data_IF_882029396762
#
_entry.id   IF_882029396762
#
_cell.length_a   1.000
_cell.length_b   1.000
_cell.length_c   1.000
_cell.angle_alpha   90.00
_cell.angle_beta   90.00
_cell.angle_gamma   90.00
#
_symmetry.space_group_name_H-M   'P 1'
#
loop_
_entity.id
_entity.type
_entity.pdbx_description
1 polymer ?
#
# COMPACT_ATOMS: atom_id res chain seq x y z
N UNK A 1 12.57 20.57 5.58
CA UNK A 1 11.80 19.03 4.74
C UNK A 1 12.43 18.97 3.38
N UNK A 2 12.00 18.24 2.57
CA UNK A 2 12.24 17.39 1.32
C UNK A 2 11.34 16.81 1.01
N UNK A 3 11.39 16.60 -0.41
CA UNK A 3 10.44 15.78 -1.34
C UNK A 3 11.34 15.38 -2.35
N UNK A 4 11.59 14.24 -2.69
CA UNK A 4 12.27 13.17 -3.57
C UNK A 4 11.22 12.22 -4.31
N UNK A 5 10.79 12.46 -5.83
CA UNK A 5 10.01 11.45 -6.01
C UNK A 5 10.74 11.25 -7.91
N UNK A 6 11.13 9.79 -7.24
CA UNK A 6 11.73 9.39 -9.08
C UNK A 6 10.28 8.51 -9.73
N UNK A 7 10.41 9.30 -10.96
CA UNK A 7 10.14 9.18 -12.48
C UNK A 7 10.51 8.10 -13.28
N UNK A 8 10.25 6.77 -13.30
CA UNK A 8 10.57 5.37 -13.73
C UNK A 8 10.71 5.60 -15.20
N UNK A 9 9.68 6.44 -15.59
CA UNK A 9 9.60 6.24 -17.20
C UNK A 9 10.76 7.56 -18.02
N UNK A 10 11.02 8.64 -17.13
CA UNK A 10 11.65 9.93 -17.16
C UNK A 10 12.98 9.30 -16.82
N UNK A 11 13.55 8.24 -15.91
CA UNK A 11 14.92 7.73 -15.47
C UNK A 11 15.25 9.91 -14.97
N UNK A 12 14.91 9.78 -14.03
CA UNK A 12 14.53 11.18 -13.26
C UNK A 12 14.29 11.15 -11.58
N UNK A 13 14.87 11.67 -11.15
CA UNK A 13 14.85 12.21 -9.69
C UNK A 13 13.94 13.74 -9.65
N UNK A 14 13.18 14.42 -9.64
CA UNK A 14 12.66 15.48 -9.03
C UNK A 14 12.78 15.90 -7.43
N UNK A 15 13.35 16.47 -7.34
CA UNK A 15 14.17 17.00 -5.64
C UNK A 15 13.34 18.69 -5.28
N UNK A 16 13.24 18.34 -4.40
CA UNK A 16 12.14 19.97 -3.77
C UNK A 16 12.48 19.97 -2.22
N UNK A 17 13.42 20.80 -1.70
CA UNK A 17 13.72 21.57 -0.57
C UNK A 17 13.38 22.70 0.13
N UNK A 18 13.02 22.36 1.23
CA UNK A 18 12.08 23.60 1.66
C UNK A 18 13.97 24.21 2.52
N UNK A 19 13.85 25.14 2.27
CA UNK A 19 15.09 26.01 2.61
C UNK A 19 15.16 27.01 3.91
N UNK A 20 13.51 26.68 4.88
CA UNK A 20 13.28 27.91 5.65
C UNK A 20 13.14 29.25 5.42
N UNK A 21 14.11 29.77 6.37
CA UNK A 21 14.55 31.76 6.28
C UNK A 21 15.46 32.25 5.02
N UNK A 22 15.94 31.33 4.24
CA UNK A 22 16.94 31.84 3.04
C UNK A 22 16.14 31.99 2.06
N UNK A 23 15.51 33.36 1.62
CA UNK A 23 14.54 33.22 0.49
C UNK A 23 15.34 33.43 -1.06
N UNK A 24 16.93 33.45 -0.93
CA UNK A 24 17.56 34.20 -1.83
C UNK A 24 19.23 32.86 -1.63
N UNK A 25 18.70 31.84 -1.84
CA UNK A 25 19.49 30.65 -1.41
C UNK A 25 20.79 30.90 -2.47
N UNK A 26 21.87 31.23 -1.84
CA UNK A 26 23.39 30.98 -2.99
C UNK A 26 23.79 29.76 -2.21
N UNK A 27 23.87 28.82 -3.60
CA UNK A 27 24.25 27.29 -3.45
C UNK A 27 26.17 27.24 -4.07
N UNK A 28 26.84 26.74 -2.51
CA UNK A 28 28.03 26.87 -2.35
C UNK A 28 28.55 25.33 -3.12
N UNK A 29 28.02 24.50 -2.72
CA UNK A 29 28.07 22.80 -3.27
C UNK A 29 26.53 21.89 -3.79
N UNK A 30 26.74 21.49 -4.30
CA UNK A 30 26.32 20.40 -4.57
C UNK A 30 27.13 18.79 -5.19
N UNK A 31 26.57 17.60 -3.88
CA UNK A 31 27.36 16.61 -4.10
C UNK A 31 26.48 15.24 -4.47
N UNK A 32 26.33 14.12 -4.64
CA UNK A 32 26.10 12.69 -4.50
C UNK A 32 26.98 12.53 -3.31
N UNK A 33 26.69 12.03 -2.41
CA UNK A 33 26.85 11.12 -1.32
C UNK A 33 25.97 9.53 -1.02
N UNK A 34 26.75 8.50 -1.28
CA UNK A 34 25.82 7.12 -0.84
C UNK A 34 24.66 7.00 -1.83
N UNK A 35 23.48 7.27 -1.46
CA UNK A 35 22.30 7.64 -1.53
C UNK A 35 22.24 8.69 -1.51
N UNK A 36 22.31 9.49 -1.21
CA UNK A 36 21.84 11.07 -0.75
C UNK A 36 22.35 12.42 -1.58
N UNK A 37 21.63 12.99 -1.90
CA UNK A 37 21.99 14.77 -2.38
C UNK A 37 22.12 15.22 -1.11
N UNK A 38 23.74 16.12 -1.35
CA UNK A 38 24.03 17.34 -0.17
C UNK A 38 23.72 18.34 -1.18
N UNK A 39 22.75 19.28 -0.77
CA UNK A 39 22.80 20.91 -0.89
C UNK A 39 23.48 21.82 -0.01
N UNK A 40 24.52 21.98 -0.01
CA UNK A 40 25.24 23.60 0.86
C UNK A 40 24.76 24.65 -0.13
N UNK A 41 24.30 25.93 0.92
CA UNK A 41 24.39 27.15 0.48
C UNK A 41 25.42 27.73 1.97
N UNK A 42 25.27 29.13 1.45
CA UNK A 42 26.33 30.18 2.37
C UNK A 42 25.69 29.69 4.31
N UNK A 43 24.43 28.86 4.35
CA UNK A 43 23.81 29.53 5.83
C UNK A 43 23.42 27.72 6.12
N UNK A 44 23.17 27.02 5.71
CA UNK A 44 22.94 25.68 6.09
C UNK A 44 22.79 24.29 4.82
N UNK A 45 23.51 23.09 5.34
CA UNK A 45 23.79 22.03 5.14
C UNK A 45 22.33 21.15 4.67
N UNK A 46 22.00 20.70 3.78
CA UNK A 46 20.76 19.96 3.40
C UNK A 46 21.32 18.61 3.34
N UNK A 47 20.84 17.59 3.27
CA UNK A 47 21.09 16.00 3.34
C UNK A 47 19.88 15.52 2.66
N UNK A 48 19.54 15.08 1.29
CA UNK A 48 18.02 14.46 1.59
C UNK A 48 18.45 13.03 0.60
N UNK A 49 17.95 11.96 1.10
CA UNK A 49 17.82 10.53 0.65
C UNK A 49 16.97 10.69 -0.55
N UNK A 50 18.09 10.16 -1.63
CA UNK A 50 17.15 9.69 -2.80
C UNK A 50 16.29 8.26 -3.01
N UNK A 51 15.24 8.33 -3.56
CA UNK A 51 14.56 6.78 -3.59
C UNK A 51 15.13 6.18 -4.45
N UNK A 52 16.46 5.51 -4.34
CA UNK A 52 17.33 4.30 -5.11
C UNK A 52 17.63 3.80 -4.43
N UNK A 53 17.79 2.34 -4.89
CA UNK A 53 17.99 1.28 -4.06
C UNK A 53 19.77 1.27 -3.57
N UNK A 54 20.55 1.51 -4.60
CA UNK A 54 21.76 1.43 -4.57
C UNK A 54 22.87 2.33 -5.22
N UNK A 55 23.61 2.56 -4.30
CA UNK A 55 24.44 3.81 -5.39
C UNK A 55 24.93 3.80 -6.66
N UNK A 56 25.10 2.84 -7.32
CA UNK A 56 25.21 2.56 -8.42
C UNK A 56 24.36 2.75 -9.19
N UNK A 57 23.09 2.91 -9.15
CA UNK A 57 22.01 3.49 -10.05
C UNK A 57 22.36 6.08 -9.95
N UNK A 58 23.23 6.11 -9.49
CA UNK A 58 23.78 7.55 -8.87
C UNK A 58 25.12 7.74 -9.70
N UNK A 59 25.88 6.48 -10.31
CA UNK A 59 26.89 6.90 -10.72
C UNK A 59 27.58 7.73 -11.89
N UNK A 60 26.56 7.77 -12.91
CA UNK A 60 26.20 8.81 -13.90
C UNK A 60 25.27 10.01 -13.38
N UNK A 61 24.63 10.01 -12.48
CA UNK A 61 23.66 11.04 -12.01
C UNK A 61 23.99 12.58 -12.51
N UNK A 62 23.24 13.48 -13.85
CA UNK A 62 23.61 14.43 -13.88
C UNK A 62 22.51 15.24 -13.33
N UNK A 63 22.78 16.50 -12.62
CA UNK A 63 21.58 17.50 -12.43
C UNK A 63 21.12 18.41 -13.44
N UNK A 64 20.17 18.28 -14.02
CA UNK A 64 19.73 18.86 -15.28
C UNK A 64 18.98 20.22 -15.26
N UNK A 65 18.31 20.50 -14.03
CA UNK A 65 17.65 21.54 -13.60
C UNK A 65 18.03 21.70 -12.27
N UNK A 66 18.40 23.49 -12.04
CA UNK A 66 18.17 23.78 -10.63
C UNK A 66 16.82 25.42 -10.36
N UNK A 67 16.42 25.34 -10.11
CA UNK A 67 15.10 26.41 -9.61
C UNK A 67 15.20 26.59 -8.03
N UNK A 68 15.23 27.54 -8.27
CA UNK A 68 14.92 28.26 -6.61
C UNK A 68 14.03 29.21 -6.63
N UNK A 69 13.14 29.43 -6.46
CA UNK A 69 11.81 30.27 -6.13
C UNK A 69 11.35 29.95 -4.35
N UNK A 70 11.74 31.72 -4.15
CA UNK A 70 11.61 32.08 -2.71
C UNK A 70 12.61 31.14 -1.53
N UNK A 71 11.36 30.30 -0.82
CA UNK A 71 12.22 29.37 0.35
C UNK A 71 12.49 28.24 -0.04
N UNK A 72 11.67 27.60 -1.70
CA UNK A 72 11.98 26.62 -2.17
C UNK A 72 13.29 26.00 -3.21
N UNK A 73 13.94 25.22 -3.15
CA UNK A 73 14.77 24.83 -4.45
C UNK A 73 14.32 23.48 -4.67
N UNK A 74 13.93 23.71 -5.82
CA UNK A 74 13.61 22.44 -7.08
C UNK A 74 14.94 21.78 -7.41
N UNK A 75 15.38 20.90 -7.90
CA UNK A 75 16.29 20.00 -8.62
C UNK A 75 16.11 19.01 -9.12
N UNK A 76 16.30 18.89 -10.52
CA UNK A 76 16.19 17.30 -11.33
C UNK A 76 17.33 17.03 -11.57
N UNK A 77 16.91 15.82 -11.72
CA UNK A 77 18.42 14.49 -11.30
C UNK A 77 17.97 13.27 -12.66
N UNK A 78 18.93 13.68 -13.39
CA UNK A 78 18.49 12.67 -14.83
C UNK A 78 19.65 11.32 -14.40
N UNK A 79 18.87 10.34 -14.23
CA UNK A 79 19.77 8.76 -13.82
C UNK A 79 20.39 8.43 -15.25
N UNK A 80 21.22 7.66 -15.59
CA UNK A 80 21.21 6.56 -17.05
C UNK A 80 20.41 5.70 -16.65
N UNK A 81 20.11 5.66 -18.37
CA UNK A 81 18.55 4.71 -18.49
C UNK A 81 19.08 3.37 -18.32
N UNK A 82 18.06 2.90 -17.03
CA UNK A 82 18.65 1.17 -17.22
C UNK A 82 17.64 0.48 -18.29
N UNK A 83 18.20 -0.69 -19.07
CA UNK A 83 17.54 -0.96 -20.13
C UNK A 83 16.10 -1.84 -19.97
N UNK A 84 16.00 -1.79 -19.19
CA UNK A 84 14.22 -2.17 -18.73
C UNK A 84 13.44 -1.01 -17.73
N UNK A 85 12.93 -0.49 -18.43
CA UNK A 85 11.94 0.62 -17.72
C UNK A 85 10.30 -0.14 -17.44
N UNK A 86 10.93 -0.47 -15.62
CA UNK A 86 9.68 -1.09 -14.89
C UNK A 86 8.86 -0.54 -15.31
N UNK A 87 7.75 -1.28 -15.76
CA UNK A 87 6.82 -0.67 -16.03
C UNK A 87 5.57 0.09 -15.39
N UNK A 88 4.91 1.18 -15.41
CA UNK A 88 3.84 1.38 -14.38
C UNK A 88 3.14 0.55 -14.22
N UNK A 89 2.35 -0.20 -15.23
CA UNK A 89 1.86 -1.80 -15.06
C UNK A 89 2.45 -3.11 -14.76
N UNK A 90 3.76 -2.60 -13.98
CA UNK A 90 4.38 -3.85 -13.21
C UNK A 90 4.10 -3.75 -12.12
N UNK A 91 4.02 -2.86 -10.90
CA UNK A 91 2.81 -3.19 -10.07
C UNK A 91 1.99 -3.39 -10.30
N UNK A 92 0.74 -2.75 -11.55
CA UNK A 92 -0.27 -3.67 -11.67
C UNK A 92 -0.54 -4.95 -12.34
N UNK A 93 0.79 -5.42 -12.29
CA UNK A 93 0.56 -6.74 -12.49
C UNK A 93 1.26 -7.47 -11.49
N UNK A 94 2.00 -6.91 -10.37
CA UNK A 94 2.59 -7.64 -9.49
C UNK A 94 1.07 -7.93 -8.09
N UNK A 95 1.03 -9.17 -8.74
CA UNK A 95 -0.25 -9.89 -7.77
C UNK A 95 0.14 -10.33 -6.56
N UNK A 96 1.62 -9.82 -6.02
CA UNK A 96 1.88 -9.85 -4.39
C UNK A 96 1.87 -9.14 -3.53
N UNK A 97 0.69 -9.62 -3.40
CA UNK A 97 -0.23 -8.48 -2.13
C UNK A 97 0.65 -9.07 -0.61
N UNK A 98 0.89 -8.78 0.59
CA UNK A 98 1.74 -9.14 1.47
C UNK A 98 0.59 -10.72 2.21
N UNK A 99 1.40 -11.49 2.22
CA UNK A 99 0.85 -12.61 3.10
C UNK A 99 0.14 -13.37 1.81
N UNK A 100 -0.28 -13.37 0.68
CA UNK A 100 -0.45 -13.75 0.03
C UNK A 100 0.23 -15.33 -0.73
N UNK A 101 -0.84 -16.25 -0.88
CA UNK A 101 -0.01 -17.65 -1.31
C UNK A 101 1.35 -17.20 -2.27
N UNK A 102 1.47 -16.39 -2.84
CA UNK A 102 2.33 -16.46 -3.96
C UNK A 102 3.26 -15.44 -3.13
N UNK A 103 3.33 -14.69 -1.85
CA UNK A 103 4.50 -14.10 -1.02
C UNK A 103 4.68 -14.83 -0.35
N UNK A 104 4.30 -16.23 0.36
CA UNK A 104 4.38 -16.65 0.89
C UNK A 104 5.36 -17.73 0.79
N UNK A 105 5.62 -18.19 -1.27
CA UNK A 105 6.74 -18.91 -0.97
C UNK A 105 8.39 -18.54 -0.90
N UNK A 106 8.08 -17.25 -0.50
CA UNK A 106 9.78 -16.55 0.30
C UNK A 106 10.05 -17.04 1.34
N UNK A 107 9.16 -18.06 2.01
CA UNK A 107 9.86 -18.41 3.35
C UNK A 107 10.37 -19.20 3.21
N UNK A 108 11.22 -19.78 4.44
CA UNK A 108 12.49 -20.62 4.59
C UNK A 108 11.57 -22.61 4.03
N UNK A 109 12.13 -23.19 3.40
CA UNK A 109 11.44 -24.46 3.44
C UNK A 109 12.11 -25.43 3.89
N UNK A 110 11.30 -26.68 4.83
CA UNK A 110 11.43 -27.76 5.27
C UNK A 110 12.36 -28.80 4.38
N UNK A 111 13.09 -29.97 5.11
CA UNK A 111 13.44 -31.15 4.34
C UNK A 111 12.44 -31.85 3.31
N UNK A 112 10.96 -31.45 3.35
CA UNK A 112 10.21 -31.77 2.58
C UNK A 112 9.75 -30.99 1.45
N UNK A 113 10.77 -29.81 1.18
CA UNK A 113 10.23 -28.75 0.30
C UNK A 113 8.94 -27.96 0.77
N UNK A 114 8.48 -28.03 1.96
CA UNK A 114 6.84 -27.49 2.48
C UNK A 114 7.90 -25.81 3.15
N UNK A 115 6.70 -24.86 2.58
CA UNK A 115 7.14 -23.48 3.29
C UNK A 115 6.82 -23.51 4.79
N UNK A 116 7.77 -23.20 6.03
CA UNK A 116 7.59 -23.51 7.13
C UNK A 116 7.56 -21.66 7.61
N UNK A 117 6.39 -21.36 8.29
CA UNK A 117 5.93 -19.96 8.73
C UNK A 117 4.52 -20.65 9.47
N UNK A 118 4.63 -19.34 11.14
CA UNK A 118 3.62 -19.22 11.58
C UNK A 118 2.83 -18.21 11.50
N UNK A 119 1.39 -17.99 11.86
CA UNK A 119 0.63 -17.15 11.82
C UNK A 119 0.83 -16.78 13.37
N UNK A 120 1.11 -15.60 14.15
CA UNK A 120 0.99 -15.48 15.83
C UNK A 120 -0.28 -14.56 16.09
N UNK A 121 -0.66 -14.71 16.99
CA UNK A 121 -1.66 -13.20 17.78
C UNK A 121 -0.46 -12.53 17.95
N UNK A 122 -0.81 -11.01 17.27
CA UNK A 122 -0.37 -9.90 17.56
C UNK A 122 0.38 -9.58 18.87
N UNK A 123 -0.58 -9.84 19.92
CA UNK A 123 -0.89 -9.48 21.27
C UNK A 123 -0.04 -10.09 22.00
N UNK A 124 -0.18 -11.63 22.04
CA UNK A 124 0.76 -12.54 23.11
C UNK A 124 2.18 -13.30 22.24
N UNK A 125 1.76 -13.10 20.79
CA UNK A 125 2.81 -13.92 20.36
C UNK A 125 2.44 -15.40 20.07
N UNK A 126 1.12 -16.20 20.47
CA UNK A 126 1.08 -17.41 20.62
C UNK A 126 0.47 -17.92 19.20
N UNK A 127 0.42 -18.94 18.90
CA UNK A 127 0.73 -19.63 18.06
C UNK A 127 -0.50 -19.54 17.33
N UNK A 128 -1.32 -19.18 16.42
CA UNK A 128 -2.70 -18.90 15.57
C UNK A 128 -2.81 -19.97 14.93
N UNK A 129 -2.15 -19.99 13.79
CA UNK A 129 -1.88 -20.86 12.26
C UNK A 129 -0.43 -21.56 12.54
N UNK A 130 -0.16 -23.02 12.01
CA UNK A 130 1.42 -23.28 11.72
C UNK A 130 0.96 -24.15 10.02
N UNK A 131 2.15 -23.32 9.46
CA UNK A 131 2.09 -23.85 7.61
C UNK A 131 2.23 -25.17 8.08
N UNK A 132 2.84 -26.03 8.90
CA UNK A 132 2.68 -27.02 8.19
C UNK A 132 1.40 -28.16 8.57
N UNK A 133 0.12 -28.25 9.19
CA UNK A 133 -1.16 -28.04 9.44
C UNK A 133 -1.73 -27.67 8.78
N UNK A 134 -1.50 -27.13 7.40
CA UNK A 134 -2.57 -26.45 6.90
C UNK A 134 -2.11 -26.52 5.39
N UNK A 135 -3.04 -26.14 4.25
CA UNK A 135 -2.63 -25.93 2.98
C UNK A 135 -3.18 -24.29 2.75
N UNK A 136 -2.60 -23.71 1.90
CA UNK A 136 -2.77 -22.20 1.26
C UNK A 136 -3.20 -22.28 0.29
N UNK A 137 -4.88 -21.62 0.06
CA UNK A 137 -5.10 -21.24 -1.22
C UNK A 137 -5.41 -19.56 -1.23
N UNK A 138 -5.15 -18.51 -2.08
CA UNK A 138 -5.94 -17.40 -2.51
C UNK A 138 -7.12 -17.24 -2.36
N UNK A 139 -7.85 -16.52 -1.92
CA UNK A 139 -9.29 -15.94 -2.35
C UNK A 139 -9.52 -15.72 -3.52
N UNK A 140 -10.14 -15.93 -4.28
CA UNK A 140 -10.49 -14.95 -5.75
C UNK A 140 -10.97 -13.87 -4.90
N UNK A 141 -10.91 -13.07 -6.23
CA UNK A 141 -10.77 -11.46 -5.31
C UNK A 141 -11.99 -10.99 -4.88
N UNK A 142 -11.96 -10.20 -3.31
CA UNK A 142 -13.27 -10.35 -2.36
C UNK A 142 -14.15 -9.77 -3.83
N UNK A 143 -14.26 -9.18 -4.55
CA UNK A 143 -15.82 -8.89 -5.27
C UNK A 143 -15.93 -10.27 -6.45
N UNK A 144 -15.62 -11.38 -6.59
CA UNK A 144 -15.67 -12.51 -7.13
C UNK A 144 -17.03 -12.78 -7.27
N UNK A 145 -17.43 -12.68 -6.19
CA UNK A 145 -19.11 -13.35 -5.92
C UNK A 145 -20.57 -12.10 -6.90
N UNK A 146 -19.69 -10.55 -6.80
CA UNK A 146 -20.29 -9.63 -7.61
C UNK A 146 -20.10 -10.37 -8.97
N UNK A 147 -18.67 -10.95 -9.58
CA UNK A 147 -18.70 -10.89 -10.73
C UNK A 147 -19.35 -12.24 -11.62
N UNK A 148 -19.60 -13.21 -10.49
CA UNK A 148 -20.36 -14.72 -10.36
C UNK A 148 -22.11 -13.35 -11.05
N UNK A 149 -22.33 -12.61 -10.37
CA UNK A 149 -23.76 -12.31 -10.42
C UNK A 149 -23.40 -11.60 -12.06
N UNK A 150 -22.95 -10.88 -12.38
CA UNK A 150 -22.93 -10.26 -13.70
C UNK A 150 -22.66 -11.21 -14.91
N UNK A 151 -22.59 -12.39 -14.69
CA UNK A 151 -21.78 -13.23 -16.01
C UNK A 151 -23.43 -14.34 -16.46
N UNK A 152 -24.69 -14.13 -15.50
CA UNK A 152 -25.66 -14.88 -16.33
C UNK A 152 -26.57 -13.65 -16.86
N UNK A 153 -26.31 -12.63 -18.24
CA UNK A 153 -27.05 -12.09 -18.89
C UNK A 153 -27.12 -13.24 -20.38
N UNK A 154 -27.96 -13.35 -20.09
CA UNK A 154 -28.79 -14.20 -21.31
C UNK A 154 -28.67 -15.74 -21.20
N UNK A 155 -29.62 -16.11 -20.65
CA UNK A 155 -30.04 -17.93 -20.89
C UNK A 155 -31.75 -17.68 -21.68
N UNK A 156 -32.31 -17.42 -22.95
CA UNK A 156 -32.80 -17.63 -23.59
C UNK A 156 -34.29 -17.89 -22.42
N UNK A 157 -35.08 -17.12 -22.60
CA UNK A 157 -36.40 -17.49 -21.66
C UNK A 157 -36.98 -19.01 -22.08
N UNK A 158 -37.02 -19.77 -21.11
CA UNK A 158 -37.81 -20.62 -20.29
C UNK A 158 -38.49 -20.31 -19.49
N UNK A 159 -40.06 -19.76 -19.35
CA UNK A 159 -41.01 -19.58 -18.33
C UNK A 159 -40.78 -21.08 -17.24
N UNK A 160 -39.73 -20.79 -16.47
CA UNK A 160 -40.12 -21.60 -14.85
C UNK A 160 -39.81 -20.47 -14.16
N UNK A 161 -41.41 -19.92 -13.24
CA UNK A 161 -41.42 -19.20 -12.05
C UNK A 161 -41.03 -20.25 -10.77
N UNK A 162 -40.39 -19.24 -9.73
CA UNK A 162 -40.06 -19.66 -8.17
C UNK A 162 -38.61 -20.73 -7.98
N UNK A 163 -37.69 -20.76 -7.85
CA UNK A 163 -37.11 -20.75 -7.25
C UNK A 163 -35.51 -20.61 -7.71
N UNK A 164 -35.12 -19.35 -7.61
CA UNK A 164 -33.49 -19.19 -8.21
C UNK A 164 -33.11 -17.40 -7.22
N UNK A 165 -33.07 -18.19 -5.83
CA UNK A 165 -31.71 -17.76 -5.14
C UNK A 165 -31.10 -18.69 -5.17
N UNK A 166 -30.16 -19.23 -6.04
CA UNK A 166 -29.28 -19.71 -6.59
C UNK A 166 -27.78 -19.31 -5.60
N UNK A 167 -27.88 -19.26 -3.85
CA UNK A 167 -26.58 -19.71 -3.29
C UNK A 167 -25.52 -20.70 -3.84
N UNK A 168 -24.69 -19.50 -4.69
CA UNK A 168 -23.45 -19.56 -5.30
C UNK A 168 -22.71 -20.05 -3.87
N UNK A 169 -22.30 -21.48 -4.07
CA UNK A 169 -21.73 -21.80 -2.58
C UNK A 169 -20.52 -20.56 -2.37
N UNK A 170 -21.09 -20.44 -0.64
CA UNK A 170 -20.40 -19.19 -0.17
C UNK A 170 -18.98 -20.74 0.26
N UNK A 171 -18.02 -20.10 -0.23
CA UNK A 171 -16.89 -20.94 -0.07
C UNK A 171 -15.91 -21.25 1.69
N UNK A 172 -16.94 -22.38 1.91
CA UNK A 172 -16.59 -22.90 2.97
C UNK A 172 -15.29 -23.55 3.30
N UNK A 173 -14.53 -22.71 4.43
CA UNK A 173 -13.28 -23.73 4.61
C UNK A 173 -13.42 -25.15 4.72
N UNK A 174 -12.52 -25.85 4.24
CA UNK A 174 -12.30 -27.49 4.53
C UNK A 174 -11.47 -27.78 6.05
N UNK A 175 -11.47 -28.37 6.44
CA UNK A 175 -10.72 -28.94 7.46
C UNK A 175 -8.90 -28.63 7.12
N UNK A 176 -7.86 -28.22 7.70
CA UNK A 176 -6.74 -27.96 7.35
C UNK A 176 -6.73 -27.30 6.12
N UNK A 177 -7.39 -26.41 5.75
CA UNK A 177 -6.93 -25.73 4.67
C UNK A 177 -7.58 -24.07 5.28
N UNK A 178 -6.63 -23.09 5.13
CA UNK A 178 -6.50 -21.47 4.98
C UNK A 178 -6.64 -20.69 3.55
N UNK A 179 -7.69 -20.30 2.96
CA UNK A 179 -8.22 -19.22 2.96
C UNK A 179 -7.56 -17.80 2.80
N UNK A 180 -6.57 -17.55 2.22
CA UNK A 180 -6.73 -15.99 2.37
C UNK A 180 -7.06 -15.04 1.10
N UNK A 181 -7.75 -14.48 2.27
CA UNK A 181 -8.37 -13.07 1.77
C UNK A 181 -7.33 -12.17 1.87
N UNK A 182 -8.23 -10.53 0.97
CA UNK A 182 -6.77 -9.33 0.78
C UNK A 182 -6.61 -8.99 2.48
N UNK A 183 -7.57 -8.99 3.15
CA UNK A 183 -7.72 -8.25 4.70
C UNK A 183 -7.55 -9.61 5.97
N UNK A 184 -7.97 -10.80 5.90
CA UNK A 184 -8.27 -11.85 6.22
C UNK A 184 -7.85 -13.53 6.12
N UNK A 185 -7.28 -13.67 6.52
CA UNK A 185 -7.08 -15.52 6.75
C UNK A 185 -8.57 -15.95 7.10
N UNK A 186 -9.32 -17.03 6.21
CA UNK A 186 -10.67 -17.69 5.86
C UNK A 186 -10.32 -19.07 6.52
N UNK A 187 -10.81 -19.67 7.55
CA UNK A 187 -10.21 -21.35 8.52
C UNK A 187 -11.30 -21.51 8.96
N UNK A 188 -11.26 -23.33 8.82
CA UNK A 188 -12.32 -23.61 9.90
C UNK A 188 -11.88 -23.19 11.83
N UNK A 189 -12.63 -22.84 12.25
CA UNK A 189 -12.28 -22.85 13.60
C UNK A 189 -13.38 -22.30 14.48
N UNK A 190 -13.37 -22.74 15.82
CA UNK A 190 -14.86 -22.76 16.66
C UNK A 190 -14.89 -21.20 17.12
N UNK A 191 -13.91 -20.33 16.93
CA UNK A 191 -13.64 -18.89 17.89
C UNK A 191 -12.78 -18.01 17.16
N UNK A 192 -13.22 -16.94 16.67
CA UNK A 192 -12.54 -16.13 16.39
C UNK A 192 -11.16 -15.31 16.87
N UNK A 193 -11.24 -15.64 18.69
CA UNK A 193 -10.13 -15.30 19.50
C UNK A 193 -9.02 -16.12 19.82
N UNK A 194 -7.97 -15.53 20.35
CA UNK A 194 -6.85 -16.31 20.45
C UNK A 194 -7.22 -17.35 22.17
N UNK A 195 -6.30 -18.50 21.46
CA UNK A 195 -6.96 -19.34 22.29
C UNK A 195 -6.20 -19.34 23.30
N UNK A 196 -5.04 -18.19 23.38
CA UNK A 196 -3.54 -18.01 24.44
C UNK A 196 -4.93 -16.97 25.39
N UNK A 197 -4.52 -15.95 24.99
CA UNK A 197 -5.04 -14.56 25.46
C UNK A 197 -6.09 -14.23 25.18
N UNK A 198 -6.64 -14.49 24.79
CA UNK A 198 -8.84 -15.01 24.37
C UNK A 198 -9.21 -13.13 23.43
N UNK A 199 -8.46 -12.74 23.31
CA UNK A 199 -8.39 -11.45 22.66
C UNK A 199 -9.29 -11.77 20.84
N UNK A 200 -9.76 -11.19 20.46
CA UNK A 200 -10.71 -11.14 19.56
C UNK A 200 -9.53 -10.99 18.14
N UNK A 201 -9.53 -11.63 17.15
CA UNK A 201 -8.44 -11.68 16.16
C UNK A 201 -9.59 -11.66 14.84
N UNK A 202 -10.65 -11.66 14.81
CA UNK A 202 -11.64 -11.00 13.98
C UNK A 202 -12.66 -11.23 13.51
N UNK A 203 -13.22 -12.17 12.81
CA UNK A 203 -15.13 -12.57 12.78
C UNK A 203 -15.27 -14.01 12.61
N UNK A 204 -16.13 -14.64 13.61
CA UNK A 204 -16.28 -16.01 13.62
C UNK A 204 -18.37 -15.86 13.01
N UNK A 205 -18.13 -16.89 11.87
CA UNK A 205 -19.87 -16.98 11.72
C UNK A 205 -19.77 -18.62 11.12
N UNK A 206 -20.54 -18.78 12.00
CA UNK A 206 -20.88 -20.72 12.60
C UNK A 206 -19.34 -21.34 12.94
N UNK A 207 -19.10 -22.41 12.00
CA UNK A 207 -17.55 -23.07 12.28
C UNK A 207 -16.59 -22.60 11.89
N UNK A 208 -16.73 -21.38 11.37
CA UNK A 208 -15.73 -20.56 10.51
C UNK A 208 -15.53 -19.16 10.76
N UNK A 209 -14.17 -18.92 10.82
CA UNK A 209 -13.43 -17.51 11.33
C UNK A 209 -12.45 -16.86 10.53
N UNK A 210 -12.62 -15.63 10.18
CA UNK A 210 -11.85 -14.97 9.33
C UNK A 210 -11.26 -14.36 10.02
N UNK A 211 -9.83 -14.18 10.27
CA UNK A 211 -8.90 -13.39 11.20
C UNK A 211 -8.03 -12.64 10.54
N UNK A 212 -8.35 -11.27 11.07
CA UNK A 212 -7.79 -10.28 10.27
C UNK A 212 -6.20 -10.03 10.02
N UNK A 213 -5.70 -9.57 9.33
CA UNK A 213 -4.20 -9.99 9.33
C UNK A 213 -3.79 -8.91 9.77
N UNK A 214 -3.93 -7.98 10.50
CA UNK A 214 -3.57 -6.63 11.02
C UNK A 214 -3.40 -7.35 12.75
N UNK A 215 -4.71 -7.89 13.37
CA UNK A 215 -4.30 -9.01 14.41
C UNK A 215 -3.36 -10.09 14.40
N UNK A 216 -2.77 -10.11 13.21
CA UNK A 216 -1.76 -11.69 13.09
C UNK A 216 -0.46 -10.46 13.14
N UNK A 217 0.85 -11.54 13.44
CA UNK A 217 2.42 -11.72 13.00
C UNK A 217 2.72 -12.07 12.37
N UNK A 218 3.34 -12.48 10.95
CA UNK A 218 4.27 -13.70 10.61
C UNK A 218 5.31 -13.73 10.72
N UNK A 219 5.82 -15.08 11.30
CA UNK A 219 6.93 -15.65 11.83
C UNK A 219 7.64 -16.69 10.77
N UNK A 220 8.85 -16.48 10.49
CA UNK A 220 9.62 -17.45 9.46
C UNK A 220 11.30 -17.17 9.91
N UNK A 221 11.71 -18.03 10.07
CA UNK A 221 13.07 -18.03 10.39
C UNK A 221 13.11 -16.54 11.76
N UNK A 222 14.04 -15.72 11.37
CA UNK A 222 14.31 -14.75 12.81
C UNK A 222 13.81 -13.58 12.40
N UNK A 223 12.99 -13.97 10.97
CA UNK A 223 12.15 -12.59 10.72
C UNK A 223 10.17 -12.40 11.30
N UNK A 224 9.56 -11.64 12.14
CA UNK A 224 8.48 -11.29 11.98
C UNK A 224 8.03 -10.34 11.79
N UNK A 225 7.19 -10.31 10.65
CA UNK A 225 6.47 -9.17 9.60
C UNK A 225 4.71 -8.82 10.66
N UNK A 226 4.76 -7.32 10.76
CA UNK A 226 3.01 -6.89 10.98
C UNK A 226 2.63 -6.90 9.77
N UNK A 227 1.45 -7.06 9.68
CA UNK A 227 0.26 -6.15 8.39
C UNK A 227 -0.51 -4.89 9.07
N UNK A 228 -0.38 -3.95 9.11
CA UNK A 228 -0.78 -2.68 9.16
C UNK A 228 -2.20 -2.51 8.48
N UNK A 229 -3.01 -1.91 9.29
CA UNK A 229 -4.31 -1.59 9.00
C UNK A 229 -5.15 -1.46 7.79
N UNK A 230 -4.30 -0.06 7.51
CA UNK A 230 -4.11 0.87 6.28
C UNK A 230 -3.70 0.19 4.55
N UNK A 231 -2.74 -1.03 5.07
CA UNK A 231 -1.77 -1.95 4.00
C UNK A 231 -3.65 -2.38 2.98
N UNK A 232 -4.57 -3.06 4.12
CA UNK A 232 -5.64 -3.52 3.03
C UNK A 232 -6.15 -2.40 2.11
N UNK A 233 -6.53 -1.01 2.98
CA UNK A 233 -6.88 0.32 2.02
C UNK A 233 -6.17 0.39 0.40
N UNK A 234 -4.50 0.35 0.91
CA UNK A 234 -3.78 0.16 0.10
C UNK A 234 -4.19 -0.60 -1.31
N UNK A 235 -4.11 -1.81 -0.94
CA UNK A 235 -4.37 -3.00 -2.08
C UNK A 235 -5.63 -3.30 -2.50
N UNK A 236 -6.71 -2.53 -1.55
CA UNK A 236 -7.79 -2.42 -2.27
C UNK A 236 -8.20 -1.80 -3.36
N UNK A 237 -7.57 -0.60 -2.68
CA UNK A 237 -7.30 0.50 -3.94
C UNK A 237 -6.75 0.06 -5.33
N UNK A 238 -5.32 -0.27 -5.15
CA UNK A 238 -4.89 -1.20 -6.37
C UNK A 238 -5.38 -1.92 -7.18
N UNK A 239 -6.32 -3.07 -6.58
CA UNK A 239 -7.30 -3.99 -6.67
C UNK A 239 -8.36 -3.30 -8.09
N UNK A 240 -8.69 -2.00 -7.29
CA UNK A 240 -9.88 -0.97 -7.90
C UNK A 240 -9.23 -0.62 -9.32
N UNK A 241 -8.22 -0.01 -9.31
CA UNK A 241 -7.25 0.68 -10.25
C UNK A 241 -7.07 -0.22 -11.62
N UNK A 242 -6.52 -1.91 -10.87
CA UNK A 242 -6.76 -2.70 -12.36
C UNK A 242 -7.88 -3.15 -12.78
N UNK A 243 -8.49 -3.44 -11.80
CA UNK A 243 -9.84 -4.10 -11.92
C UNK A 243 -10.77 -2.90 -13.33
N UNK A 244 -10.86 -1.58 -12.63
CA UNK A 244 -11.60 -0.43 -13.44
C UNK A 244 -11.17 0.43 -13.65
N UNK A 245 -9.96 0.71 -13.89
CA UNK A 245 -9.09 1.82 -14.08
C UNK A 245 -9.83 3.04 -12.87
N UNK A 246 -10.22 3.01 -12.39
CA UNK A 246 -10.78 3.99 -11.56
C UNK A 246 -9.75 4.66 -10.63
N UNK A 247 -9.49 5.84 -10.45
CA UNK A 247 -8.46 6.91 -9.93
C UNK A 247 -8.89 7.72 -9.29
N UNK A 248 -10.46 7.89 -8.89
CA UNK A 248 -11.20 8.38 -7.62
C UNK A 248 -12.61 7.71 -7.45
N UNK A 249 -12.29 7.65 -5.63
CA UNK A 249 -13.01 6.63 -4.87
C UNK A 249 -12.87 7.46 -3.26
N UNK A 250 -14.05 7.08 -3.09
CA UNK A 250 -14.24 7.19 -1.40
C UNK A 250 -14.20 6.24 -1.04
N UNK A 251 -13.18 6.20 0.31
CA UNK A 251 -13.14 5.30 1.61
C UNK A 251 -14.24 5.47 2.40
N UNK A 252 -15.22 4.46 2.96
CA UNK A 252 -15.58 5.04 4.37
C UNK A 252 -16.29 3.64 4.97
N UNK A 253 -16.38 4.80 6.47
CA UNK A 253 -16.30 3.35 7.57
C UNK A 253 -17.84 4.34 8.35
N UNK A 254 -18.55 3.34 9.06
CA UNK A 254 -19.59 3.96 9.98
C UNK A 254 -19.63 5.11 10.24
N UNK A 255 -18.49 6.15 10.66
CA UNK A 255 -17.79 6.98 11.26
C UNK A 255 -17.55 8.29 10.56
N UNK A 256 -17.44 8.15 8.86
CA UNK A 256 -16.24 8.46 8.08
C UNK A 256 -16.08 8.22 6.62
N UNK A 257 -15.79 9.21 6.20
CA UNK A 257 -15.55 9.31 4.59
C UNK A 257 -14.72 10.15 4.53
N UNK A 258 -13.51 9.66 3.72
CA UNK A 258 -12.54 10.36 2.72
C UNK A 258 -12.69 10.16 1.40
N UNK A 259 -12.94 11.53 0.68
CA UNK A 259 -12.30 11.38 -0.81
C UNK A 259 -10.94 11.08 -1.41
N UNK A 260 -10.35 10.21 -2.21
CA UNK A 260 -9.20 9.57 -2.83
C UNK A 260 -9.34 9.64 -4.56
N UNK A 261 -8.28 10.54 -4.94
CA UNK A 261 -7.95 11.00 -6.27
C UNK A 261 -6.40 10.19 -6.31
N UNK A 262 -6.19 9.36 -6.93
CA UNK A 262 -4.93 8.42 -7.49
C UNK A 262 -4.59 9.20 -8.23
N UNK A 263 -3.06 9.81 -8.01
CA UNK A 263 -2.56 10.32 -9.61
C UNK A 263 -1.07 9.57 -9.84
N UNK A 264 -0.70 9.29 -9.27
CA UNK A 264 0.07 8.23 -9.57
C UNK A 264 0.17 6.58 -8.61
N UNK A 265 1.09 5.77 -9.27
CA UNK A 265 1.13 4.56 -8.71
C UNK A 265 2.82 3.89 -8.69
N UNK A 266 2.67 2.95 -8.05
CA UNK A 266 4.33 2.79 -8.04
C UNK A 266 5.63 3.69 -8.37
N UNK A 267 5.06 4.46 -7.49
CA UNK A 267 6.30 5.66 -7.28
C UNK A 267 7.25 5.53 -6.35
N UNK A 268 8.62 5.42 -6.61
CA UNK A 268 9.69 5.53 -5.15
C UNK A 268 9.74 6.95 -4.71
N UNK A 269 9.69 7.09 -3.92
CA UNK A 269 9.58 8.18 -2.68
C UNK A 269 10.53 8.59 -1.56
N UNK A 270 10.72 9.48 -1.74
CA UNK A 270 11.42 10.19 -0.12
C UNK A 270 10.75 11.14 0.47
N UNK A 271 10.61 10.85 1.91
CA UNK A 271 10.41 12.76 2.29
C UNK A 271 10.79 12.59 3.67
N UNK A 272 11.32 13.15 4.07
CA UNK A 272 12.15 13.41 5.64
C UNK A 272 12.80 12.25 5.85
N UNK A 273 12.29 11.50 7.11
CA UNK A 273 13.38 10.31 7.48
C UNK A 273 12.48 9.20 6.57
N UNK A 274 10.98 9.47 5.64
CA UNK A 274 10.88 8.02 4.87
C UNK A 274 11.70 7.58 3.67
N UNK A 275 11.81 6.23 3.08
CA UNK A 275 11.76 6.16 1.84
C UNK A 275 10.59 5.03 1.42
N UNK A 276 9.60 4.93 0.94
CA UNK A 276 9.16 4.31 0.23
C UNK A 276 9.01 3.93 -1.13
N UNK A 277 8.88 2.65 -1.10
CA UNK A 277 8.96 1.40 -2.61
C UNK A 277 7.54 1.24 -2.92
N UNK A 278 7.08 1.44 -3.89
CA UNK A 278 5.76 0.99 -5.16
C UNK A 278 4.75 1.93 -3.92
N UNK A 279 4.75 3.69 -3.65
CA UNK A 279 3.56 4.38 -3.21
C UNK A 279 2.93 4.89 -4.50
N UNK A 280 1.78 5.01 -3.90
CA UNK A 280 0.71 6.07 -4.39
C UNK A 280 0.92 7.15 -3.73
N UNK A 281 0.81 8.10 -4.92
CA UNK A 281 0.73 9.30 -4.59
C UNK A 281 -1.03 9.96 -4.67
N UNK A 282 -1.79 10.58 -3.94
CA UNK A 282 -2.97 10.46 -3.45
C UNK A 282 -3.36 11.67 -2.98
N UNK A 283 -4.19 12.62 -3.88
CA UNK A 283 -4.86 13.81 -3.23
C UNK A 283 -6.29 13.24 -2.10
N UNK A 284 -6.41 13.90 -1.36
CA UNK A 284 -7.89 13.71 -0.23
C UNK A 284 -8.18 14.71 -0.12
N UNK A 285 -9.60 14.58 0.48
CA UNK A 285 -10.54 15.30 1.05
C UNK A 285 -11.76 14.77 1.88
N UNK A 286 -12.18 15.61 2.73
CA UNK A 286 -13.39 15.22 3.39
C UNK A 286 -14.39 15.54 2.90
N UNK A 287 -14.77 16.32 1.55
CA UNK A 287 -15.62 16.56 1.17
C UNK A 287 -16.30 15.06 0.92
N UNK A 288 -17.81 15.31 0.39
CA UNK A 288 -18.37 13.53 0.21
C UNK A 288 -18.93 14.07 -1.55
N UNK A 289 -19.05 13.07 -2.19
CA UNK A 289 -19.34 12.87 -3.51
C UNK A 289 -19.78 11.88 -4.18
N UNK A 290 -21.26 11.93 -3.92
CA UNK A 290 -22.50 11.09 -4.27
C UNK A 290 -22.04 10.12 -5.53
N UNK A 291 -21.58 10.47 -6.41
CA UNK A 291 -21.16 10.07 -7.46
C UNK A 291 -19.70 9.39 -7.80
N UNK A 292 -19.40 9.23 -6.28
CA UNK A 292 -17.87 8.57 -6.63
C UNK A 292 -18.20 6.96 -5.78
N UNK A 293 -17.33 6.46 -6.32
CA UNK A 293 -17.19 4.71 -5.85
C UNK A 293 -17.26 4.42 -4.54
N UNK A 294 -17.84 3.82 -4.27
CA UNK A 294 -17.68 3.74 -2.27
C UNK A 294 -16.49 2.69 -2.31
N UNK A 295 -15.57 2.92 -1.12
CA UNK A 295 -14.98 1.38 -0.64
C UNK A 295 -15.07 1.69 0.58
N UNK A 296 -15.90 0.39 1.14
CA UNK A 296 -16.41 0.33 2.55
C UNK A 296 -15.15 -0.30 3.50
N UNK A 297 -14.88 -0.19 4.80
CA UNK A 297 -13.81 -0.61 5.54
C UNK A 297 -14.16 -0.45 6.61
N UNK A 298 -13.45 -1.26 7.76
CA UNK A 298 -13.60 -1.32 9.61
C UNK A 298 -12.87 0.09 9.57
N UNK A 299 -13.43 0.58 10.97
CA UNK A 299 -13.04 1.98 11.47
C UNK A 299 -12.21 1.82 11.75
N UNK A 300 -11.09 0.54 12.27
CA UNK A 300 -9.62 0.68 12.71
C UNK A 300 -8.68 1.16 11.23
N UNK A 301 -9.11 0.51 9.92
CA UNK A 301 -8.39 0.32 8.97
C UNK A 301 -8.76 1.97 8.42
N UNK A 302 -10.25 2.52 8.05
CA UNK A 302 -10.23 3.87 8.28
C UNK A 302 -9.13 4.74 8.86
N UNK A 303 -9.14 4.66 9.95
CA UNK A 303 -8.23 5.53 11.14
C UNK A 303 -7.12 5.26 10.72
N UNK A 304 -6.65 3.96 10.44
CA UNK A 304 -4.94 4.25 10.50
C UNK A 304 -4.48 4.92 8.83
N UNK A 305 -5.37 4.59 8.12
CA UNK A 305 -5.29 5.20 6.50
C UNK A 305 -5.28 6.63 6.55
N UNK A 306 -6.57 7.22 7.06
CA UNK A 306 -6.35 8.63 7.25
C UNK A 306 -4.93 9.65 8.42
N UNK A 307 -4.81 8.17 9.26
CA UNK A 307 -3.16 8.60 10.50
C UNK A 307 -2.24 8.76 8.77
N UNK A 308 -1.77 7.90 8.67
CA UNK A 308 -1.09 7.97 7.45
C UNK A 308 -0.80 8.93 6.28
N UNK A 309 -1.97 9.30 5.81
CA UNK A 309 -2.43 10.20 4.68
C UNK A 309 -2.11 11.48 5.35
N UNK A 310 -2.30 11.97 6.74
CA UNK A 310 -2.02 12.76 7.09
C UNK A 310 -1.10 13.14 7.70
N UNK A 311 0.16 12.23 8.30
CA UNK A 311 1.44 11.83 8.79
C UNK A 311 2.22 12.30 7.66
N UNK A 312 1.69 11.86 6.48
CA UNK A 312 2.63 11.71 4.79
C UNK A 312 2.12 13.38 4.68
N UNK A 313 1.53 13.91 4.57
CA UNK A 313 1.31 15.74 4.35
C UNK A 313 1.69 16.18 5.71
N UNK A 314 2.12 16.09 6.65
CA UNK A 314 2.50 17.22 7.60
C UNK A 314 4.13 16.57 7.37
N UNK A 315 4.63 15.73 6.89
CA UNK A 315 6.44 15.48 6.54
C UNK A 315 6.41 16.61 5.33
N UNK A 316 5.44 16.61 4.37
CA UNK A 316 6.24 17.72 3.02
C UNK A 316 6.06 18.80 3.18
N UNK A 317 6.86 19.44 2.48
CA UNK A 317 7.19 20.74 2.42
C UNK A 317 6.04 21.31 2.64
N UNK A 318 5.65 22.89 2.67
CA UNK A 318 4.54 23.68 2.74
C UNK A 318 3.64 23.49 1.63
N UNK A 319 4.73 23.87 0.13
CA UNK A 319 3.78 23.61 -0.86
C UNK A 319 3.60 22.76 -1.29
N UNK A 320 3.63 21.51 -1.14
CA UNK A 320 3.49 20.54 -1.76
C UNK A 320 2.22 19.36 -0.75
N UNK A 321 2.04 20.12 0.59
CA UNK A 321 1.27 19.45 1.23
C UNK A 321 -0.26 19.74 1.10
N UNK A 322 -0.71 20.83 -0.44
CA UNK A 322 -2.22 21.07 -1.17
C UNK A 322 -2.14 21.49 -2.05
N UNK A 323 -2.97 20.85 -3.06
CA UNK A 323 -3.22 22.02 -4.09
C UNK A 323 -5.20 21.74 -4.52
N UNK A 324 -4.39 23.38 -5.09
CA UNK A 324 -5.99 23.71 -5.06
C UNK A 324 -6.17 23.35 -7.14
N UNK A 325 -7.52 23.42 -6.71
CA UNK A 325 -8.24 22.77 -8.06
C UNK A 325 -9.67 23.49 -8.34
N UNK A 326 -10.72 22.68 -8.63
CA UNK A 326 -12.23 22.95 -8.18
C UNK A 326 -12.47 23.12 -6.69
N UNK A 327 -11.40 22.57 -6.06
CA UNK A 327 -11.90 22.40 -4.49
C UNK A 327 -10.10 22.00 -3.81
N UNK A 328 -10.04 22.40 -3.01
CA UNK A 328 -9.13 22.22 -1.98
C UNK A 328 -8.75 20.58 -1.35
N UNK A 329 -7.52 19.92 -1.87
CA UNK A 329 -6.97 18.74 -2.34
C UNK A 329 -5.68 18.66 -1.11
N UNK A 330 -5.63 17.87 -0.37
CA UNK A 330 -4.46 17.38 0.55
C UNK A 330 -3.77 16.68 -0.50
N UNK A 331 -2.07 16.92 0.18
CA UNK A 331 -1.50 15.90 -0.54
C UNK A 331 -1.07 14.86 0.31
N UNK A 332 -1.07 12.88 0.02
CA UNK A 332 -0.38 12.47 0.85
C UNK A 332 0.44 11.46 -0.09
N UNK A 333 1.02 10.24 0.83
CA UNK A 333 1.66 9.14 0.26
C UNK A 333 1.26 7.95 0.98
N UNK A 334 0.65 6.73 -0.04
CA UNK A 334 0.85 5.41 0.72
C UNK A 334 1.19 4.58 0.19
N UNK A 335 2.28 3.93 1.11
CA UNK A 335 3.01 2.71 0.60
C UNK A 335 2.17 1.29 1.28
N UNK A 336 2.47 -0.08 0.65
CA UNK A 336 2.12 -1.09 1.43
C UNK A 336 2.74 -1.31 2.48
N UNK A 337 4.16 -0.59 2.75
CA UNK A 337 4.72 -0.32 4.00
C UNK A 337 5.66 0.86 4.25
N UNK A 338 5.65 1.62 5.20
CA UNK A 338 5.88 2.71 5.86
C UNK A 338 7.04 2.41 6.47
N UNK A 339 8.19 2.53 6.80
CA UNK A 339 9.40 2.47 7.41
C UNK A 339 10.08 3.34 7.38
N UNK A 340 10.27 4.18 8.76
CA UNK A 340 11.44 4.85 8.58
C UNK A 340 12.58 4.29 8.39
N UNK A 341 13.31 5.40 7.89
CA UNK A 341 14.77 5.08 7.21
C UNK A 341 16.54 5.14 7.84
#
# INVERSE_FOLDING_TARGET
MSLCEYLPRLDSISVKISLGDDVEPTITEIAFVKTSLVVVTRTTKHTVKLPVENRDHLKDAKITQILAKGSILSLRVSLNRSQDPASFTSLSSSKTQKWSVSDLVRTPKDANNINTFLFLCAYCNATVVDSRDNKYADMPSEYWHELMDFWHCHKPHQKHHENHSKNYGAIVPKDNHVYIGASYLFLKRSSSGCFSCKRNLGELTNDTAKLYKWNLKLQYGDITESFPPYAYSYYAILDRINSGALRKLQVQCDNGAVRLWILSVGLSVSYDSYVLDKALKILYTDKKDPETEVLDVPSEVYDSLIFVLRESTSLLPESEQTVQMDEAFKVGFLAPEMIPS
#
